data_IF_261537144060
#
_entry.id   IF_261537144060
#
_cell.length_a   1.000
_cell.length_b   1.000
_cell.length_c   1.000
_cell.angle_alpha   90.00
_cell.angle_beta   90.00
_cell.angle_gamma   90.00
#
_symmetry.space_group_name_H-M   'P 1'
#
loop_
_entity.id
_entity.type
_entity.pdbx_description
1 polymer ?
#
# COMPACT_ATOMS: atom_id res chain seq x y z
N UNK A 1 9.06 14.31 8.80
CA UNK A 1 8.22 13.79 8.55
C UNK A 1 8.88 11.92 8.73
N UNK A 2 8.01 11.36 9.54
CA UNK A 2 7.95 9.25 9.26
C UNK A 2 7.55 9.33 8.59
N UNK A 3 8.56 8.09 8.01
CA UNK A 3 7.84 7.10 6.84
C UNK A 3 7.76 5.42 7.78
N UNK A 4 6.59 4.99 7.98
CA UNK A 4 6.54 3.30 8.49
C UNK A 4 7.05 2.59 7.60
N UNK A 5 7.93 1.63 7.98
CA UNK A 5 8.32 0.71 6.60
C UNK A 5 8.37 -1.00 7.51
N UNK A 6 7.79 -1.57 6.69
CA UNK A 6 7.49 -3.19 7.12
C UNK A 6 9.29 -3.48 6.94
N UNK A 7 9.52 -4.10 8.03
CA UNK A 7 10.63 -4.74 8.12
C UNK A 7 11.16 -6.78 8.36
N UNK A 8 11.02 -7.18 6.88
CA UNK A 8 11.79 -7.14 5.79
C UNK A 8 11.10 -6.24 4.76
N UNK A 9 11.53 -5.83 3.73
CA UNK A 9 10.86 -4.69 2.95
C UNK A 9 10.57 -4.99 1.53
N UNK A 10 9.91 -4.47 0.65
CA UNK A 10 10.60 -3.93 -0.90
C UNK A 10 11.18 -2.53 -0.92
N UNK A 11 12.48 -2.97 -1.27
CA UNK A 11 13.82 -1.63 -1.65
C UNK A 11 12.63 -0.37 -1.93
N UNK A 12 11.91 -0.46 -2.75
CA UNK A 12 11.79 1.06 -3.22
C UNK A 12 10.73 1.23 -2.36
N UNK A 13 10.50 1.33 -1.30
CA UNK A 13 9.53 1.70 -0.03
C UNK A 13 10.44 2.74 0.99
N UNK A 14 12.37 2.19 1.00
CA UNK A 14 13.32 3.18 1.69
C UNK A 14 13.48 3.83 0.50
N UNK A 15 13.79 3.41 -0.53
CA UNK A 15 14.39 4.20 -1.72
C UNK A 15 12.95 5.90 -2.21
N UNK A 16 12.27 5.54 -1.97
CA UNK A 16 11.09 6.55 -2.32
C UNK A 16 11.00 7.71 -0.71
N UNK A 17 11.33 7.32 0.47
CA UNK A 17 11.54 7.85 1.77
C UNK A 17 12.64 8.30 1.33
N UNK A 18 13.76 8.06 0.83
CA UNK A 18 15.42 8.88 1.06
C UNK A 18 15.01 9.81 0.03
N UNK A 19 14.40 9.13 -0.83
CA UNK A 19 14.66 10.59 -2.23
C UNK A 19 13.35 11.75 -1.53
N UNK A 20 12.70 11.42 -0.84
CA UNK A 20 11.86 12.74 -0.22
C UNK A 20 12.68 13.35 1.25
N UNK A 21 13.90 12.82 1.66
CA UNK A 21 14.05 13.21 2.67
C UNK A 21 13.55 13.23 3.78
N UNK A 22 12.76 12.18 3.94
CA UNK A 22 12.03 11.80 5.14
C UNK A 22 12.57 10.38 6.21
N UNK A 23 12.69 10.67 7.19
CA UNK A 23 13.04 9.09 7.97
C UNK A 23 12.53 7.99 7.80
N UNK A 24 12.94 7.08 7.65
CA UNK A 24 12.31 5.44 7.51
C UNK A 24 12.24 5.45 8.83
N UNK A 25 10.96 4.99 9.50
CA UNK A 25 11.44 3.67 10.93
C UNK A 25 10.30 2.41 10.35
N UNK A 26 11.41 1.80 10.99
CA UNK A 26 11.33 0.18 10.51
C UNK A 26 9.95 -0.53 11.41
N UNK A 27 9.25 -0.62 11.32
CA UNK A 27 8.18 -2.13 11.67
C UNK A 27 8.77 -3.58 11.84
N UNK A 28 9.61 -4.11 12.36
CA UNK A 28 9.39 -5.48 12.42
C UNK A 28 7.98 -6.21 12.19
N UNK A 29 8.43 -7.25 11.17
CA UNK A 29 7.32 -8.42 10.76
C UNK A 29 8.28 -9.59 11.01
N UNK A 30 7.70 -10.04 12.23
CA UNK A 30 8.47 -11.54 12.73
C UNK A 30 7.57 -12.59 12.96
N UNK A 31 7.95 -13.84 13.78
CA UNK A 31 7.09 -14.56 13.82
C UNK A 31 6.24 -14.40 14.79
N UNK A 32 6.19 -13.61 16.33
CA UNK A 32 6.01 -12.87 16.77
C UNK A 32 4.76 -11.86 16.86
N UNK A 33 4.97 -11.57 15.44
CA UNK A 33 3.50 -10.43 15.07
C UNK A 33 3.14 -11.28 13.90
N UNK A 34 3.16 -12.69 13.47
CA UNK A 34 2.38 -13.36 13.11
C UNK A 34 3.28 -13.18 11.38
N UNK A 35 4.51 -12.12 11.24
CA UNK A 35 4.87 -11.67 9.80
C UNK A 35 4.35 -10.06 9.48
N UNK A 36 3.61 -10.32 10.30
CA UNK A 36 2.88 -8.13 9.92
C UNK A 36 3.43 -7.65 10.59
N UNK A 37 3.40 -5.93 10.00
CA UNK A 37 4.29 -5.23 10.75
C UNK A 37 3.57 -4.62 12.01
N UNK A 38 3.98 -4.89 13.02
CA UNK A 38 3.22 -4.33 14.45
C UNK A 38 3.11 -2.82 14.73
N UNK A 39 2.30 -2.22 13.91
CA UNK A 39 1.85 -0.85 14.02
C UNK A 39 1.70 -0.66 15.25
N UNK A 40 1.12 -1.78 16.27
CA UNK A 40 0.93 -1.09 17.81
C UNK A 40 1.97 -1.21 18.57
N UNK A 41 3.30 -1.37 18.11
CA UNK A 41 4.90 -1.23 18.84
C UNK A 41 5.10 -0.01 18.50
N UNK A 42 4.64 1.13 17.39
CA UNK A 42 5.02 2.23 17.48
C UNK A 42 4.40 3.16 17.97
N UNK A 43 5.55 3.85 18.79
CA UNK A 43 4.82 5.16 19.60
C UNK A 43 4.04 5.96 19.27
N UNK A 44 3.26 6.59 20.25
CA UNK A 44 2.41 7.62 19.93
C UNK A 44 2.90 8.76 19.33
N UNK A 45 4.66 9.44 19.98
CA UNK A 45 5.01 10.24 19.13
C UNK A 45 5.62 10.13 17.86
N UNK A 46 6.09 8.81 17.56
CA UNK A 46 6.57 8.74 16.07
C UNK A 46 4.94 9.00 15.10
N UNK A 47 3.98 7.85 15.84
CA UNK A 47 2.81 8.22 14.86
C UNK A 47 2.20 9.64 14.54
N UNK A 48 2.41 10.17 15.63
CA UNK A 48 2.01 11.79 15.38
C UNK A 48 3.04 12.54 14.47
N UNK A 49 4.45 12.12 14.07
CA UNK A 49 5.33 12.50 12.87
C UNK A 49 5.41 12.08 12.13
N UNK A 50 4.42 10.76 11.98
CA UNK A 50 4.22 9.68 10.76
C UNK A 50 3.66 10.25 8.97
N UNK A 51 3.80 10.42 8.02
CA UNK A 51 3.19 11.33 7.04
C UNK A 51 2.90 9.97 6.05
N UNK A 52 3.71 8.95 6.51
CA UNK A 52 3.27 7.56 5.23
C UNK A 52 3.12 5.87 6.15
N UNK A 53 2.79 5.23 5.88
CA UNK A 53 3.06 4.04 6.27
C UNK A 53 2.32 2.97 5.11
N UNK A 54 3.60 2.33 4.83
CA UNK A 54 3.28 0.97 3.94
C UNK A 54 3.03 -0.36 4.55
N UNK A 55 2.10 -0.52 4.00
CA UNK A 55 1.74 -2.26 3.94
C UNK A 55 1.72 -3.25 2.54
N UNK A 56 2.18 -4.24 2.75
CA UNK A 56 2.20 -5.27 1.68
C UNK A 56 0.94 -6.55 2.11
N UNK A 57 0.58 -6.49 1.37
CA UNK A 57 -0.33 -7.74 1.78
C UNK A 57 -1.27 -8.79 0.29
N UNK A 58 -0.51 -9.63 0.05
CA UNK A 58 0.08 -10.66 0.58
C UNK A 58 1.89 -9.76 0.69
N UNK A 59 2.41 -9.68 1.96
CA UNK A 59 3.62 -9.79 2.14
C UNK A 59 4.92 -10.49 1.53
N UNK A 60 5.60 -9.23 1.19
CA UNK A 60 6.78 -9.63 0.17
C UNK A 60 7.89 -9.42 0.70
N UNK A 61 9.02 -10.52 1.28
CA UNK A 61 8.54 -11.40 1.27
C UNK A 61 7.91 -12.86 1.64
N UNK A 62 7.41 -12.35 3.03
CA UNK A 62 7.11 -13.54 3.67
C UNK A 62 5.71 -14.38 3.29
N UNK A 63 5.08 -13.82 2.70
CA UNK A 63 3.92 -14.30 1.91
C UNK A 63 2.90 -14.20 2.71
N UNK A 64 2.73 -13.72 4.49
CA UNK A 64 1.55 -13.71 5.12
C UNK A 64 0.66 -12.56 4.70
N UNK A 65 -0.59 -12.65 4.84
CA UNK A 65 -1.76 -12.25 4.47
C UNK A 65 -1.98 -11.20 5.78
N UNK A 66 -2.35 -10.13 5.26
CA UNK A 66 -2.92 -9.09 6.42
C UNK A 66 -5.27 -9.80 6.20
N UNK A 67 -5.96 -9.99 8.03
CA UNK A 67 -6.76 -10.60 7.92
C UNK A 67 -7.79 -8.84 7.94
N UNK A 68 -8.55 -8.96 8.00
CA UNK A 68 -10.16 -7.40 7.53
C UNK A 68 -10.19 -7.23 9.02
N UNK A 69 -9.57 -7.86 9.82
CA UNK A 69 -9.66 -7.36 11.58
C UNK A 69 -8.53 -6.39 11.71
N UNK A 70 -7.26 -6.99 10.98
CA UNK A 70 -5.62 -5.96 11.03
C UNK A 70 -5.64 -5.16 10.40
N UNK A 71 -6.32 -5.31 8.89
CA UNK A 71 -6.67 -4.04 8.53
C UNK A 71 -7.56 -2.72 8.46
N UNK A 72 -8.85 -3.02 9.17
CA UNK A 72 -9.62 -2.22 9.83
C UNK A 72 -8.64 -1.59 10.75
N UNK A 73 -7.79 -2.19 12.00
CA UNK A 73 -7.09 -1.41 12.59
C UNK A 73 -6.42 -0.27 12.55
N UNK A 74 -5.37 -0.65 10.89
CA UNK A 74 -4.31 -0.19 10.47
C UNK A 74 -5.31 1.12 9.87
N UNK A 75 -6.43 1.12 9.14
CA UNK A 75 -7.03 2.45 8.70
C UNK A 75 -7.72 2.89 9.91
N UNK A 76 -8.14 2.92 11.35
CA UNK A 76 -8.39 3.57 12.05
C UNK A 76 -7.11 4.22 12.77
N UNK A 77 -6.46 3.55 13.05
CA UNK A 77 -4.84 4.61 12.98
C UNK A 77 -4.22 4.79 12.45
N UNK A 78 -4.59 4.81 10.98
CA UNK A 78 -4.30 6.22 9.99
C UNK A 78 -4.78 7.34 10.26
N UNK A 79 -6.33 7.43 10.04
CA UNK A 79 -7.06 8.19 10.43
C UNK A 79 -6.73 9.43 11.70
N UNK A 80 -6.99 8.21 12.83
CA UNK A 80 -6.64 8.62 14.27
C UNK A 80 -5.55 9.65 14.13
N UNK A 81 -3.82 9.31 13.58
CA UNK A 81 -2.98 10.28 13.32
C UNK A 81 -2.60 11.18 12.66
N UNK A 82 -3.25 10.88 11.41
CA UNK A 82 -3.94 11.84 10.29
C UNK A 82 -2.59 11.31 9.13
N UNK A 83 -2.01 10.05 8.91
CA UNK A 83 -1.28 9.67 8.05
C UNK A 83 -1.65 9.06 6.77
N UNK A 84 -0.88 8.58 5.89
CA UNK A 84 -1.44 7.86 4.48
C UNK A 84 -1.30 6.71 4.94
N UNK A 85 -2.22 5.53 4.94
CA UNK A 85 -1.48 4.00 4.93
C UNK A 85 -1.68 3.41 3.25
N UNK A 86 -0.64 3.43 2.92
CA UNK A 86 -0.16 2.81 1.31
C UNK A 86 -0.37 1.52 1.11
N UNK A 87 -1.52 1.03 1.03
CA UNK A 87 -1.37 -0.59 0.73
C UNK A 87 -0.56 -0.88 -0.77
N UNK A 88 0.23 -2.21 -0.93
CA UNK A 88 0.69 -2.66 -1.93
C UNK A 88 0.37 -4.13 -2.05
N UNK A 89 -1.27 -4.01 -2.96
CA UNK A 89 -1.07 -5.15 -3.34
C UNK A 89 -1.27 -6.02 -4.59
N UNK A 90 0.04 -5.84 -4.83
CA UNK A 90 0.17 -6.26 -5.99
C UNK A 90 0.22 -7.88 -6.49
N UNK A 91 0.29 -8.96 -4.77
CA UNK A 91 -0.32 -10.62 -5.05
C UNK A 91 -1.47 -10.55 -4.76
N UNK A 92 -2.35 -9.69 -4.38
CA UNK A 92 -3.77 -10.01 -4.30
C UNK A 92 -4.49 -11.00 -5.07
N UNK A 93 -4.12 -11.38 -6.67
CA UNK A 93 -4.42 -12.30 -7.16
C UNK A 93 -3.82 -13.58 -6.99
N UNK A 94 -3.24 -13.86 -6.00
CA UNK A 94 -2.15 -14.79 -6.30
C UNK A 94 -2.34 -15.60 -4.74
N UNK A 95 -3.47 -16.62 -4.82
CA UNK A 95 -3.95 -17.40 -3.81
C UNK A 95 -4.45 -18.70 -4.46
N UNK A 96 -4.42 -19.64 -3.31
CA UNK A 96 -4.86 -21.39 -3.62
C UNK A 96 -6.43 -21.13 -3.61
N UNK A 97 -6.77 -21.43 -2.38
CA UNK A 97 -8.37 -21.47 -2.12
C UNK A 97 -9.07 -19.94 -1.91
N UNK A 98 -8.67 -18.80 -0.95
CA UNK A 98 -9.57 -17.67 -0.62
C UNK A 98 -8.92 -16.76 -1.27
N UNK A 99 -9.43 -15.78 -1.87
CA UNK A 99 -9.01 -14.41 -2.04
C UNK A 99 -8.33 -13.89 -1.02
N UNK A 100 -7.49 -12.96 -0.57
CA UNK A 100 -7.03 -12.23 0.65
C UNK A 100 -7.92 -10.89 0.26
N UNK A 101 -8.02 -10.14 2.11
CA UNK A 101 -8.98 -9.34 1.91
C UNK A 101 -8.26 -7.89 1.25
N UNK A 102 -8.86 -7.18 0.57
CA UNK A 102 -7.87 -5.79 0.70
C UNK A 102 -7.91 -4.73 1.69
N UNK A 103 -7.81 -3.70 1.65
CA UNK A 103 -7.51 -2.68 1.93
C UNK A 103 -9.18 -1.70 1.70
N UNK A 104 -9.40 -1.99 0.66
CA UNK A 104 -10.45 -1.42 0.03
C UNK A 104 -11.52 -1.38 0.64
N UNK A 105 -11.98 -3.38 0.80
CA UNK A 105 -12.66 -3.89 1.93
C UNK A 105 -12.93 -3.76 2.76
N UNK A 106 -11.59 -3.54 3.32
CA UNK A 106 -11.76 -3.47 4.82
C UNK A 106 -12.03 -1.88 5.12
N UNK A 107 -11.72 -0.74 4.49
CA UNK A 107 -12.59 0.45 4.54
C UNK A 107 -13.66 0.72 4.16
N UNK A 108 -14.43 -0.40 2.98
CA UNK A 108 -15.84 -0.46 2.56
C UNK A 108 -16.79 -1.18 4.13
N UNK A 109 -16.20 -1.99 4.63
CA UNK A 109 -16.99 -2.40 6.09
C UNK A 109 -16.48 -1.37 7.39
N UNK A 110 -15.37 -1.11 7.18
CA UNK A 110 -15.46 -0.11 8.39
C UNK A 110 -16.32 1.42 8.49
N UNK A 111 -16.57 1.62 6.99
CA UNK A 111 -17.40 2.79 6.79
C UNK A 111 -16.40 4.28 6.97
N UNK A 112 -16.90 5.52 6.97
CA UNK A 112 -16.38 6.43 6.76
C UNK A 112 -15.52 6.91 5.40
N UNK A 113 -15.30 6.20 4.52
CA UNK A 113 -14.94 6.51 3.37
C UNK A 113 -13.88 5.95 3.30
N UNK A 114 -12.94 6.69 2.24
CA UNK A 114 -11.91 6.22 2.01
C UNK A 114 -10.49 7.19 2.45
N UNK A 115 -10.75 7.91 2.97
CA UNK A 115 -9.79 8.98 4.01
C UNK A 115 -8.57 8.36 4.36
N UNK A 116 -7.64 8.83 4.37
CA UNK A 116 -6.08 8.48 4.43
C UNK A 116 -5.58 7.13 3.42
N UNK A 117 -6.36 6.47 2.86
CA UNK A 117 -5.57 5.22 2.32
C UNK A 117 -5.34 5.11 0.77
N UNK A 118 -4.59 4.30 0.37
CA UNK A 118 -4.03 4.77 -1.29
C UNK A 118 -3.64 2.86 -1.01
N UNK A 119 -4.75 2.27 -2.28
CA UNK A 119 -4.14 0.79 -2.76
C UNK A 119 -3.16 1.17 -3.99
N UNK A 120 -2.95 0.16 -4.02
CA UNK A 120 -1.71 -0.14 -4.91
C UNK A 120 -1.67 -1.72 -5.82
N UNK A 121 -2.29 -1.37 -7.40
CA UNK A 121 -1.95 -2.79 -8.08
C UNK A 121 -1.42 -2.86 -8.70
N UNK A 122 -0.71 -3.99 -9.67
CA UNK A 122 -0.07 -4.23 -10.43
C UNK A 122 -0.53 -5.42 -11.13
N UNK A 123 -0.28 -5.07 -12.82
CA UNK A 123 -0.30 -6.15 -14.18
C UNK A 123 0.99 -7.00 -13.70
N UNK A 124 1.95 -7.03 -13.03
CA UNK A 124 2.98 -7.26 -13.29
C UNK A 124 3.09 -8.77 -12.55
N UNK A 125 2.09 -9.05 -11.32
CA UNK A 125 2.43 -10.46 -11.11
C UNK A 125 0.85 -10.92 -11.27
N UNK A 126 -0.20 -10.28 -10.59
CA UNK A 126 -1.28 -11.07 -10.92
C UNK A 126 -1.78 -11.20 -12.84
N UNK A 127 -1.06 -10.48 -13.56
CA UNK A 127 -1.14 -10.86 -15.34
C UNK A 127 0.43 -11.42 -15.70
N UNK A 128 0.93 -11.70 -14.85
CA UNK A 128 2.44 -12.24 -15.40
C UNK A 128 2.83 -11.26 -16.43
N UNK A 129 2.32 -9.86 -16.56
CA UNK A 129 2.73 -8.93 -17.32
C UNK A 129 3.64 -7.69 -16.57
N UNK A 130 5.20 -8.24 -16.17
CA UNK A 130 5.36 -7.08 -16.00
C UNK A 130 6.34 -6.24 -16.75
N UNK A 131 6.39 -6.64 -18.52
CA UNK A 131 6.85 -5.70 -19.13
C UNK A 131 6.15 -4.62 -19.77
N UNK A 132 4.65 -4.51 -19.15
CA UNK A 132 3.57 -3.72 -19.71
C UNK A 132 3.85 -2.04 -19.05
N UNK A 133 4.38 -2.25 -17.42
CA UNK A 133 4.75 -1.08 -16.93
C UNK A 133 3.33 -0.92 -16.26
N UNK A 134 2.77 -1.56 -15.79
CA UNK A 134 0.72 -0.98 -16.48
C UNK A 134 0.44 -1.56 -14.55
N UNK A 135 -0.31 -0.57 -13.71
CA UNK A 135 -0.92 -0.62 -12.89
C UNK A 135 -1.89 0.65 -12.62
N UNK A 136 -2.57 0.22 -11.11
CA UNK A 136 -3.41 1.84 -10.63
C UNK A 136 -3.27 1.49 -9.31
N UNK A 137 -3.93 3.17 -8.97
CA UNK A 137 -3.98 3.11 -7.43
C UNK A 137 -5.43 3.77 -7.41
N UNK A 138 -5.58 3.36 -6.25
CA UNK A 138 -7.38 4.15 -6.11
C UNK A 138 -7.25 4.20 -4.24
N UNK A 139 -8.36 4.69 -3.50
CA UNK A 139 -8.45 5.34 -2.03
C UNK A 139 -8.86 6.93 -2.08
N UNK A 140 -7.94 7.20 -1.22
CA UNK A 140 -8.47 8.74 -0.95
C UNK A 140 -8.79 9.61 -2.67
N UNK A 141 -9.84 10.36 -2.23
CA UNK A 141 -9.66 11.13 -3.74
C UNK A 141 -9.37 12.43 -3.72
N UNK A 142 -8.62 13.17 -2.30
CA UNK A 142 -7.98 14.59 -2.76
C UNK A 142 -6.01 13.63 -3.09
N UNK A 143 -6.29 12.68 -2.68
CA UNK A 143 -4.62 12.33 -2.66
C UNK A 143 -4.85 11.37 -4.16
N UNK A 144 -5.74 11.04 -4.51
CA UNK A 144 -5.62 10.53 -5.86
C UNK A 144 -5.69 12.06 -6.64
N UNK A 145 -6.45 13.28 -6.20
CA UNK A 145 -6.23 14.36 -7.56
C UNK A 145 -4.52 14.66 -7.21
N UNK A 146 -3.84 14.96 -6.26
CA UNK A 146 -2.38 15.28 -5.97
C UNK A 146 -1.27 14.24 -6.72
N UNK A 147 -1.83 12.67 -6.63
CA UNK A 147 -1.26 11.81 -7.61
C UNK A 147 -0.89 12.34 -8.95
N UNK A 148 -2.53 11.85 -9.44
CA UNK A 148 -2.79 12.96 -10.80
C UNK A 148 -1.59 13.73 -11.28
N UNK A 149 -2.03 15.17 -10.71
CA UNK A 149 -1.18 15.78 -10.75
C UNK A 149 0.20 15.44 -11.11
N UNK A 150 0.88 14.80 -9.97
CA UNK A 150 2.38 13.97 -9.82
C UNK A 150 2.07 13.51 -11.32
N UNK A 151 1.76 12.80 -11.18
CA UNK A 151 1.41 11.89 -12.24
C UNK A 151 2.33 12.33 -14.04
N UNK A 152 1.30 13.64 -14.34
CA UNK A 152 0.90 14.67 -15.20
C UNK A 152 2.58 15.44 -15.79
N UNK A 153 3.45 15.58 -14.73
CA UNK A 153 4.89 16.04 -15.00
C UNK A 153 5.86 15.26 -14.61
N UNK A 154 5.48 13.82 -13.56
CA UNK A 154 6.49 12.78 -13.47
C UNK A 154 6.59 11.76 -13.59
N UNK A 155 6.20 11.33 -15.18
CA UNK A 155 6.31 9.93 -15.93
C UNK A 155 4.82 9.99 -16.88
N UNK A 156 4.45 10.98 -17.58
CA UNK A 156 3.62 10.64 -18.16
C UNK A 156 2.83 9.21 -18.45
N UNK A 157 1.38 9.41 -19.40
CA UNK A 157 0.42 8.59 -19.15
C UNK A 157 1.26 7.13 -19.89
N UNK A 158 0.76 5.99 -20.15
CA UNK A 158 1.27 4.85 -20.25
C UNK A 158 0.93 4.95 -22.05
N UNK A 159 1.30 4.34 -23.23
CA UNK A 159 1.20 4.37 -24.87
C UNK A 159 -0.30 3.83 -24.50
N UNK A 160 -0.94 3.94 -25.31
CA UNK A 160 -2.57 3.91 -25.51
C UNK A 160 -3.11 2.31 -26.16
N UNK A 161 -1.78 1.57 -26.73
CA UNK A 161 -1.46 0.06 -26.74
C UNK A 161 -1.52 -0.70 -25.41
N UNK A 162 -0.67 0.06 -24.38
CA UNK A 162 -1.04 -0.44 -23.15
C UNK A 162 -1.91 -0.36 -22.57
N UNK A 163 -2.46 0.65 -22.29
CA UNK A 163 -3.42 1.18 -21.87
C UNK A 163 -4.66 0.29 -22.60
N UNK A 164 -4.83 -0.18 -23.39
CA UNK A 164 -5.70 -1.18 -24.30
C UNK A 164 -5.82 -2.82 -23.61
N UNK A 165 -4.35 -2.97 -23.54
CA UNK A 165 -4.37 -4.25 -23.22
C UNK A 165 -4.44 -4.29 -21.56
N UNK A 166 -4.08 -3.54 -20.88
CA UNK A 166 -3.63 -3.40 -19.76
C UNK A 166 -5.89 -3.06 -18.93
N UNK A 167 -6.59 -2.51 -19.58
CA UNK A 167 -7.86 -2.60 -19.48
C UNK A 167 -8.09 -4.23 -19.89
N UNK A 168 -7.77 -4.98 -20.67
CA UNK A 168 -8.20 -6.37 -21.22
C UNK A 168 -8.12 -6.82 -20.43
N UNK A 169 -6.83 -7.01 -19.16
CA UNK A 169 -6.36 -7.74 -18.48
C UNK A 169 -6.96 -7.63 -16.57
N UNK A 170 -7.75 -6.49 -16.60
CA UNK A 170 -8.55 -6.56 -15.59
C UNK A 170 -9.62 -6.66 -15.13
#
# INVERSE_FOLDING_TARGET
PLVLIPNPFYQVYVGATLMRRAEPLYMPATKATGFLPAFTAVSADDLRRTALAFLCSPANPQGTIADLDYLKAAITMAREYDFVLAADECYAEIYDAEAPPGLLQAAAELGGGLDNILVFHSLSKRSSAPGLRAGFVAGDPDLIQHFKTLRNYGGATLPIPILAAAAALW
#
